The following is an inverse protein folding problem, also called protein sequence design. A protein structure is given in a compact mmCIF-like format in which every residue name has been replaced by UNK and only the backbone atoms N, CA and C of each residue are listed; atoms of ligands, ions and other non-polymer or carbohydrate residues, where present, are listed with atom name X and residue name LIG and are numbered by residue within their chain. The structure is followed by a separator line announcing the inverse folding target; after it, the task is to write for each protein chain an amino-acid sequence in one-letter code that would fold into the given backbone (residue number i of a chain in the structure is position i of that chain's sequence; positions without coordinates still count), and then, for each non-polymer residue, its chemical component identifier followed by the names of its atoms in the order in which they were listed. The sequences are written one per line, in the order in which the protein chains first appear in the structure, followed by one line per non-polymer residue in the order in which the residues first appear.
data_IF_696121473198
#
_entry.id   IF_696121473198
#
_cell.length_a   1.000
_cell.length_b   1.000
_cell.length_c   1.000
_cell.angle_alpha   90.00
_cell.angle_beta   90.00
_cell.angle_gamma   90.00
#
_symmetry.space_group_name_H-M   'P 1'
#
loop_
_entity.id
_entity.type
_entity.pdbx_description
1 polymer ?
#
# COMPACT_ATOMS: atom_id res chain seq x y z
N UNK A 1 1.81 -15.54 22.62
CA UNK A 1 2.53 -14.40 21.50
C UNK A 1 3.02 -15.27 20.77
N UNK A 2 3.66 -15.00 19.59
CA UNK A 2 4.50 -15.63 18.71
C UNK A 2 5.54 -14.52 18.15
N UNK A 3 6.89 -14.08 18.09
CA UNK A 3 8.03 -13.34 18.43
C UNK A 3 8.49 -14.02 16.83
N UNK A 4 8.96 -12.97 16.10
CA UNK A 4 9.74 -12.50 14.52
C UNK A 4 10.60 -12.15 14.70
N UNK A 5 11.73 -12.92 14.56
CA UNK A 5 12.97 -12.48 14.28
C UNK A 5 13.57 -12.11 12.81
N UNK A 6 13.36 -10.69 12.72
CA UNK A 6 13.89 -10.41 11.49
C UNK A 6 15.49 -10.16 11.40
N UNK A 7 16.00 -10.66 10.14
CA UNK A 7 17.42 -10.12 9.81
C UNK A 7 17.69 -9.06 8.99
N UNK A 8 18.00 -8.03 9.13
CA UNK A 8 18.44 -6.81 8.86
C UNK A 8 19.28 -7.21 7.67
N UNK A 9 19.30 -6.29 6.81
CA UNK A 9 20.46 -6.36 5.48
C UNK A 9 21.58 -5.53 6.17
N UNK A 10 22.65 -5.97 5.44
CA UNK A 10 24.16 -5.30 6.26
C UNK A 10 23.88 -4.06 5.57
N UNK A 11 23.33 -3.93 4.15
CA UNK A 11 23.17 -1.89 3.69
C UNK A 11 22.25 -1.15 4.39
N UNK A 12 21.67 -1.57 5.57
CA UNK A 12 21.20 -1.02 6.02
C UNK A 12 21.29 -0.90 7.70
N UNK A 13 22.43 -2.09 8.14
CA UNK A 13 22.79 -2.11 9.61
C UNK A 13 23.66 -0.74 9.97
N UNK A 14 23.96 0.18 9.04
CA UNK A 14 25.09 1.64 8.96
C UNK A 14 23.82 2.66 9.42
N UNK A 15 22.75 2.65 8.50
CA UNK A 15 21.94 3.59 8.24
C UNK A 15 20.89 3.64 10.02
N UNK A 16 21.12 2.49 10.06
CA UNK A 16 20.71 2.26 11.99
C UNK A 16 21.17 2.24 12.82
N UNK A 17 22.36 1.91 12.67
CA UNK A 17 23.96 3.08 14.26
C UNK A 17 23.54 4.23 14.17
N UNK A 18 23.32 4.86 12.72
CA UNK A 18 23.20 6.31 12.89
C UNK A 18 22.09 6.64 13.56
N UNK A 19 21.12 6.25 13.65
CA UNK A 19 19.68 6.91 14.66
C UNK A 19 19.78 6.25 16.10
N UNK A 20 20.70 6.60 16.87
CA UNK A 20 20.31 6.65 18.17
C UNK A 20 19.26 6.74 19.01
N UNK A 21 18.52 5.78 19.94
CA UNK A 21 17.55 6.08 20.45
C UNK A 21 16.21 5.90 19.50
N UNK A 22 16.19 5.53 18.64
CA UNK A 22 15.18 5.10 17.37
C UNK A 22 14.46 3.51 18.34
N UNK A 23 13.63 3.81 18.39
CA UNK A 23 12.62 2.19 18.49
C UNK A 23 12.37 1.12 17.39
N UNK A 24 13.41 0.80 17.15
CA UNK A 24 13.33 -0.56 16.24
C UNK A 24 12.23 -1.19 15.81
N UNK A 25 11.73 -1.73 16.98
CA UNK A 25 11.23 -2.99 17.26
C UNK A 25 9.74 -1.61 17.07
N UNK A 26 9.30 -0.88 17.41
CA UNK A 26 8.13 0.05 16.78
C UNK A 26 7.86 0.09 15.36
N UNK A 27 9.22 0.43 14.58
CA UNK A 27 9.44 0.92 13.35
C UNK A 27 9.30 -0.31 12.36
N UNK A 28 9.62 -1.44 12.74
CA UNK A 28 9.40 -2.61 12.32
C UNK A 28 7.73 -3.25 12.45
N UNK A 29 7.29 -3.16 13.44
CA UNK A 29 5.50 -3.28 13.90
C UNK A 29 4.77 -2.45 12.86
N UNK A 30 5.08 -1.01 12.45
CA UNK A 30 4.21 -0.03 11.91
C UNK A 30 4.57 -0.83 10.44
N UNK A 31 5.90 -0.66 10.36
CA UNK A 31 5.94 -1.23 8.96
C UNK A 31 5.47 -2.47 8.04
N UNK A 32 5.17 -3.27 9.06
CA UNK A 32 4.94 -4.73 8.38
C UNK A 32 2.84 -4.44 8.99
N UNK A 33 2.64 -3.35 9.79
CA UNK A 33 1.35 -3.28 9.48
C UNK A 33 0.42 -2.73 8.76
N UNK A 34 1.46 -1.45 8.21
CA UNK A 34 1.34 -1.27 6.52
C UNK A 34 1.34 -1.94 5.64
N UNK A 35 2.52 -2.70 5.47
CA UNK A 35 2.26 -4.02 4.34
C UNK A 35 1.38 -4.68 4.17
N UNK A 36 0.66 -4.97 5.23
CA UNK A 36 -0.32 -5.69 5.62
C UNK A 36 -1.35 -5.02 5.44
N UNK A 37 -1.55 -4.00 5.51
CA UNK A 37 -2.80 -3.08 5.04
C UNK A 37 -2.93 -3.27 3.74
N UNK A 38 -1.70 -2.51 2.92
CA UNK A 38 -1.30 -2.40 1.55
C UNK A 38 -1.28 -3.81 0.70
N UNK A 39 -1.03 -5.10 1.30
CA UNK A 39 -1.37 -6.14 0.22
C UNK A 39 -3.37 -6.90 0.90
N UNK A 40 -3.73 -5.75 1.91
CA UNK A 40 -5.50 -6.27 2.15
C UNK A 40 -6.21 -5.25 1.15
N UNK A 41 -5.89 -4.08 0.88
CA UNK A 41 -5.94 -3.20 -0.15
C UNK A 41 -5.75 -3.44 -1.66
N UNK A 42 -4.87 -3.80 -2.42
CA UNK A 42 -4.62 -4.79 -3.27
C UNK A 42 -5.47 -5.86 -3.69
N UNK A 43 -5.64 -6.54 -2.66
CA UNK A 43 -6.91 -7.74 -2.84
C UNK A 43 -8.14 -7.30 -2.87
N UNK A 44 -8.54 -6.38 -1.94
CA UNK A 44 -9.94 -6.02 -1.95
C UNK A 44 -10.04 -4.55 -2.84
N UNK A 45 -11.01 -4.98 -3.92
CA UNK A 45 -11.78 -3.81 -4.78
C UNK A 45 -12.21 -3.32 -3.78
N UNK A 46 -13.53 -3.52 -2.84
CA UNK A 46 -14.62 -2.48 -2.36
C UNK A 46 -13.35 -2.21 -1.13
N UNK A 47 -12.23 -2.57 -0.85
CA UNK A 47 -11.42 -1.48 0.13
C UNK A 47 -10.78 -0.17 -0.31
N UNK A 48 -10.58 -0.85 -1.48
CA UNK A 48 -10.00 0.34 -2.44
C UNK A 48 -11.10 1.57 -2.93
N UNK A 49 -12.52 0.95 -3.32
CA UNK A 49 -13.60 1.97 -3.37
C UNK A 49 -13.72 2.93 -2.27
N UNK A 50 -13.67 1.94 -0.90
CA UNK A 50 -13.99 2.99 0.07
C UNK A 50 -12.72 3.59 0.35
N UNK A 51 -11.75 3.78 0.20
CA UNK A 51 -10.38 4.79 1.01
C UNK A 51 -10.92 5.51 -0.58
N UNK A 52 -10.54 5.34 -1.97
CA UNK A 52 -11.34 6.57 -2.62
C UNK A 52 -12.59 7.31 -2.20
N UNK A 53 -13.60 6.86 -1.63
CA UNK A 53 -14.65 7.93 -1.87
C UNK A 53 -14.29 8.84 -0.31
N UNK A 54 -13.53 8.08 0.57
CA UNK A 54 -13.29 8.60 1.73
C UNK A 54 -12.37 9.77 1.59
N UNK A 55 -11.02 10.10 0.48
CA UNK A 55 -10.50 10.65 0.26
C UNK A 55 -11.00 11.64 -0.91
N UNK A 56 -11.60 11.77 -1.90
CA UNK A 56 -12.72 12.17 -2.67
C UNK A 56 -13.79 12.96 -1.78
N UNK A 57 -14.36 12.39 -0.52
CA UNK A 57 -15.25 13.31 0.11
C UNK A 57 -14.48 14.26 0.86
N UNK A 58 -13.22 14.34 1.26
CA UNK A 58 -12.41 15.32 1.99
C UNK A 58 -11.52 16.44 1.05
N UNK A 59 -11.61 16.12 -0.27
CA UNK A 59 -11.08 16.95 -1.44
C UNK A 59 -11.76 17.72 -1.92
N UNK A 60 -11.32 19.36 -2.01
CA UNK A 60 -12.23 20.45 -3.10
C UNK A 60 -11.21 19.84 -4.38
N UNK A 61 -11.39 19.12 -5.15
CA UNK A 61 -12.12 18.64 -6.39
C UNK A 61 -12.47 19.06 -6.99
N UNK A 62 -12.79 19.79 -8.41
CA UNK A 62 -13.67 20.40 -9.09
C UNK A 62 -14.62 19.07 -9.91
N UNK A 63 -15.43 19.17 -10.14
CA UNK A 63 -16.09 18.05 -10.53
C UNK A 63 -15.32 17.42 -11.76
N UNK A 64 -14.70 18.30 -12.61
CA UNK A 64 -13.83 17.55 -14.06
C UNK A 64 -12.61 17.22 -13.45
N UNK A 65 -11.81 17.44 -12.58
CA UNK A 65 -11.00 16.70 -11.71
C UNK A 65 -11.34 15.49 -11.22
N UNK A 66 -12.56 15.41 -10.60
CA UNK A 66 -12.93 14.09 -9.96
C UNK A 66 -13.15 12.99 -10.99
N UNK A 67 -13.86 13.60 -12.18
CA UNK A 67 -13.96 12.63 -13.53
C UNK A 67 -12.87 12.12 -14.38
N UNK A 68 -12.39 12.94 -14.25
CA UNK A 68 -10.96 12.63 -14.83
C UNK A 68 -10.13 12.10 -14.14
N UNK A 69 -9.82 11.78 -12.71
CA UNK A 69 -9.57 11.26 -11.73
C UNK A 69 -10.00 9.55 -11.88
N UNK A 70 -11.15 9.65 -12.14
CA UNK A 70 -11.86 8.29 -11.56
C UNK A 70 -11.98 7.70 -13.11
N UNK A 71 -11.36 8.67 -14.32
CA UNK A 71 -11.33 7.45 -15.36
C UNK A 71 -9.98 6.78 -15.31
N UNK A 72 -8.71 7.70 -15.18
CA UNK A 72 -7.62 7.58 -14.96
C UNK A 72 -7.24 6.49 -14.13
N UNK A 73 -8.37 6.17 -12.71
CA UNK A 73 -7.89 5.09 -11.93
C UNK A 73 -8.45 3.76 -12.19
N UNK A 74 -9.59 3.98 -13.19
CA UNK A 74 -10.22 2.99 -13.54
C UNK A 74 -9.61 2.12 -14.86
N UNK A 75 -8.96 2.65 -15.46
CA UNK A 75 -7.59 2.26 -16.29
C UNK A 75 -6.89 1.51 -15.89
N UNK A 76 -5.94 1.87 -14.56
CA UNK A 76 -4.92 1.49 -14.01
C UNK A 76 -5.37 0.04 -13.29
N UNK A 77 -6.95 0.12 -12.59
CA UNK A 77 -7.15 -1.31 -12.51
C UNK A 77 -7.46 -2.04 -12.96
N UNK A 78 -7.56 -1.54 -14.37
CA UNK A 78 -7.89 -2.32 -15.25
C UNK A 78 -6.53 -3.08 -15.72
N UNK A 79 -5.92 -2.36 -16.03
CA UNK A 79 -4.24 -3.06 -16.73
C UNK A 79 -3.62 -3.66 -15.18
N UNK A 80 -3.59 -3.23 -13.43
CA UNK A 80 -3.40 -4.23 -12.57
C UNK A 80 -4.28 -5.53 -12.32
N UNK A 81 -5.15 -5.77 -13.00
CA UNK A 81 -5.97 -6.52 -12.63
C UNK A 81 -5.94 -7.78 -13.93
N UNK A 82 -5.55 -7.50 -15.15
CA UNK A 82 -4.97 -7.96 -16.54
C UNK A 82 -3.91 -8.37 -16.21
N UNK A 83 -2.75 -8.11 -15.29
CA UNK A 83 -1.16 -8.36 -14.97
C UNK A 83 -1.66 -9.77 -13.83
N UNK A 84 -2.67 -9.22 -12.98
CA UNK A 84 -2.93 -10.33 -12.11
C UNK A 84 -3.47 -11.64 -12.57
N UNK A 85 -4.65 -11.54 -13.77
CA UNK A 85 -5.16 -12.66 -14.34
C UNK A 85 -4.28 -13.24 -15.26
N UNK A 86 -3.05 -13.21 -16.03
CA UNK A 86 -1.76 -13.31 -16.61
C UNK A 86 -0.55 -14.07 -15.46
N UNK A 87 -0.33 -13.68 -14.54
CA UNK A 87 0.13 -14.63 -13.53
C UNK A 87 -0.34 -15.82 -12.63
N UNK A 88 -1.38 -15.49 -12.75
CA UNK A 88 -2.87 -16.70 -12.46
C UNK A 88 -2.94 -17.98 -13.79
N UNK A 89 -2.53 -17.45 -14.84
CA UNK A 89 -2.81 -18.23 -16.20
C UNK A 89 -4.15 -18.42 -16.62
N UNK A 90 -5.42 -17.08 -16.12
CA UNK A 90 -6.95 -17.62 -16.32
C UNK A 90 -6.53 -16.27 -17.54
N UNK A 91 -5.85 -15.56 -18.22
CA UNK A 91 -5.84 -14.94 -19.00
C UNK A 91 -4.91 -15.58 -19.29
#
# INVERSE_FOLDING_TARGET
MSEILVRIPDELEHEIEMLPGVNWQRVALNAIQSKAFELTLKRSRKLRLLLLKTITSKSKLSEEEADKFALELGDKIKEERLEELKIKNLV
#
